data_IF_277669532818
#
_entry.id   IF_277669532818
#
_cell.length_a   1.000
_cell.length_b   1.000
_cell.length_c   1.000
_cell.angle_alpha   90.00
_cell.angle_beta   90.00
_cell.angle_gamma   90.00
#
_symmetry.space_group_name_H-M   'P 1'
#
loop_
_entity.id
_entity.type
_entity.pdbx_description
1 polymer ?
#
# COMPACT_ATOMS: atom_id res chain seq x y z
N UNK A 1 63.71 -44.00 18.72
CA UNK A 1 63.72 -44.30 17.07
C UNK A 1 62.43 -44.43 16.76
N UNK A 2 62.15 -43.79 15.68
CA UNK A 2 60.79 -43.55 15.16
C UNK A 2 59.73 -43.09 16.07
N UNK A 3 58.42 -42.16 15.23
CA UNK A 3 58.62 -41.27 14.43
C UNK A 3 57.61 -40.31 14.69
N UNK A 4 57.25 -38.72 14.00
CA UNK A 4 56.19 -38.20 13.76
C UNK A 4 55.89 -38.65 12.45
N UNK A 5 54.27 -38.04 12.61
CA UNK A 5 53.51 -37.81 11.71
C UNK A 5 52.20 -36.91 12.51
N UNK A 6 51.63 -35.84 12.17
CA UNK A 6 51.45 -34.63 11.39
C UNK A 6 49.42 -34.71 10.80
N UNK A 7 49.18 -33.95 11.35
CA UNK A 7 48.34 -32.48 11.32
C UNK A 7 47.23 -33.42 10.52
N UNK A 8 45.58 -33.19 10.63
CA UNK A 8 44.77 -31.99 10.12
C UNK A 8 43.63 -31.72 10.63
N UNK A 9 43.43 -30.26 11.31
CA UNK A 9 42.41 -29.32 10.38
C UNK A 9 41.27 -29.60 10.15
N UNK A 10 40.13 -29.38 11.17
CA UNK A 10 38.46 -28.77 10.61
C UNK A 10 38.22 -27.67 11.54
N UNK A 11 38.16 -26.59 10.97
CA UNK A 11 37.65 -25.32 10.55
C UNK A 11 36.13 -24.12 11.32
N UNK A 12 36.44 -23.52 12.00
CA UNK A 12 35.64 -22.38 11.42
C UNK A 12 34.21 -22.27 11.76
N UNK A 13 33.71 -21.78 12.39
CA UNK A 13 33.01 -20.29 11.93
C UNK A 13 32.50 -19.67 12.98
N UNK A 14 32.94 -18.08 12.80
CA UNK A 14 32.03 -17.16 13.45
C UNK A 14 30.80 -16.95 13.22
N UNK A 15 30.09 -16.68 14.60
CA UNK A 15 28.71 -16.04 15.09
C UNK A 15 28.99 -14.79 14.10
N UNK A 16 28.08 -15.44 13.39
CA UNK A 16 27.11 -13.98 12.34
C UNK A 16 26.18 -13.56 13.20
N UNK A 17 26.46 -12.46 14.04
CA UNK A 17 25.98 -11.50 14.58
C UNK A 17 24.69 -11.05 13.63
N UNK A 18 23.83 -11.66 13.03
CA UNK A 18 22.58 -11.47 12.29
C UNK A 18 22.14 -10.17 13.36
N UNK A 19 22.29 -8.87 13.08
CA UNK A 19 21.94 -7.40 13.11
C UNK A 19 20.51 -7.49 12.35
N UNK A 20 19.84 -7.43 12.46
CA UNK A 20 18.32 -7.59 11.60
C UNK A 20 18.77 -5.77 12.47
N UNK A 21 18.77 -4.83 11.02
CA UNK A 21 18.63 -3.71 10.91
C UNK A 21 16.97 -3.77 10.75
N UNK A 22 16.33 -3.47 11.96
CA UNK A 22 14.92 -2.71 12.22
C UNK A 22 15.13 -1.46 10.91
N UNK A 23 14.34 -1.31 10.12
CA UNK A 23 14.23 -0.08 9.51
C UNK A 23 13.42 0.25 10.79
N UNK A 24 13.93 1.56 11.63
CA UNK A 24 12.86 2.50 12.02
C UNK A 24 11.89 3.20 11.01
N UNK A 25 10.77 2.71 11.21
CA UNK A 25 9.75 3.34 10.05
C UNK A 25 9.50 4.92 10.79
N UNK A 26 9.78 5.68 10.37
CA UNK A 26 9.10 7.04 10.84
C UNK A 26 8.02 7.25 9.95
N UNK A 27 6.79 7.46 10.73
CA UNK A 27 5.60 8.41 10.19
C UNK A 27 6.04 9.89 9.97
N UNK A 28 5.56 10.29 8.49
CA UNK A 28 5.69 11.51 8.46
C UNK A 28 5.41 11.94 6.35
N UNK A 29 5.19 12.73 6.53
CA UNK A 29 4.89 13.74 4.71
C UNK A 29 5.65 13.39 4.63
N UNK A 30 6.01 12.66 2.72
CA UNK A 30 7.20 12.18 1.97
C UNK A 30 6.53 12.46 0.49
N UNK A 31 7.28 12.20 -0.38
CA UNK A 31 7.22 11.98 -1.51
C UNK A 31 7.94 10.76 -2.61
N UNK A 32 7.06 10.50 -3.08
CA UNK A 32 7.86 9.32 -4.19
C UNK A 32 8.59 9.48 -5.35
N UNK A 33 9.80 8.40 -4.28
CA UNK A 33 11.23 8.95 -5.16
C UNK A 33 10.63 8.55 -6.70
N UNK A 34 11.64 9.13 -7.83
CA UNK A 34 11.40 8.39 -9.04
C UNK A 34 12.38 7.51 -9.53
N UNK A 35 13.14 7.20 -9.01
CA UNK A 35 13.67 5.81 -8.62
C UNK A 35 13.44 5.05 -7.64
N UNK A 36 12.50 4.70 -6.91
CA UNK A 36 12.46 4.31 -6.19
C UNK A 36 13.04 2.69 -5.70
N UNK A 37 13.44 2.03 -4.90
CA UNK A 37 13.67 0.95 -4.02
C UNK A 37 12.93 -0.05 -4.79
N UNK A 38 11.81 -0.29 -4.37
CA UNK A 38 11.17 -1.38 -4.96
C UNK A 38 9.54 -0.50 -5.19
N UNK A 39 8.17 -1.09 -4.98
CA UNK A 39 6.87 -0.79 -5.34
C UNK A 39 6.19 -0.94 -4.24
N UNK A 40 6.76 -1.54 -2.75
CA UNK A 40 5.92 -1.09 -1.92
C UNK A 40 5.76 0.39 -1.03
N UNK A 41 4.79 0.38 -1.39
CA UNK A 41 4.43 1.93 0.27
C UNK A 41 5.08 1.90 1.25
N UNK A 42 5.54 0.79 1.85
CA UNK A 42 5.65 0.76 3.53
C UNK A 42 7.40 0.92 3.02
N UNK A 43 8.07 0.54 2.18
CA UNK A 43 9.69 0.81 2.03
C UNK A 43 10.15 2.28 2.36
N UNK A 44 10.88 2.45 3.40
CA UNK A 44 11.14 4.19 3.68
C UNK A 44 12.19 4.60 2.65
N UNK A 45 12.87 3.56 1.92
CA UNK A 45 13.80 4.17 1.03
C UNK A 45 13.14 4.82 -0.68
N UNK A 46 11.92 4.45 -1.08
CA UNK A 46 11.15 4.80 -1.92
C UNK A 46 10.57 6.59 -2.00
N UNK A 47 10.93 7.18 -1.00
CA UNK A 47 10.36 8.07 -0.13
C UNK A 47 11.57 9.03 0.04
N UNK A 48 11.28 10.72 -0.32
CA UNK A 48 12.28 11.33 0.06
C UNK A 48 11.40 12.33 0.75
N UNK A 49 11.39 12.94 2.16
CA UNK A 49 12.64 12.53 2.98
C UNK A 49 12.10 10.64 3.39
N UNK A 50 13.42 10.09 3.55
CA UNK A 50 12.85 8.85 4.22
C UNK A 50 12.06 8.42 5.15
N UNK A 51 10.81 8.72 5.36
CA UNK A 51 9.32 8.90 5.93
C UNK A 51 8.60 7.98 4.91
N UNK A 52 8.23 6.99 5.87
CA UNK A 52 6.84 6.72 5.13
C UNK A 52 5.35 7.42 5.64
N UNK A 53 4.77 7.79 4.57
CA UNK A 53 3.14 8.32 4.81
C UNK A 53 2.34 7.44 5.34
N UNK A 54 2.27 7.82 7.29
CA UNK A 54 1.48 6.85 8.10
C UNK A 54 0.92 7.67 9.07
N UNK A 55 -0.06 8.47 8.73
CA UNK A 55 -0.77 9.25 9.62
C UNK A 55 -1.92 10.08 8.97
N UNK A 56 -2.72 10.72 10.31
CA UNK A 56 -4.03 11.38 9.79
C UNK A 56 -3.92 12.66 9.15
N UNK A 57 -2.24 13.48 9.40
CA UNK A 57 -2.14 14.40 9.32
C UNK A 57 -0.73 14.45 7.94
N UNK A 58 -0.78 13.12 7.48
CA UNK A 58 0.75 12.96 6.59
C UNK A 58 0.03 12.94 5.45
N UNK A 59 0.30 13.79 4.22
CA UNK A 59 0.56 14.23 2.65
C UNK A 59 1.43 13.15 1.98
N UNK A 60 1.23 12.24 1.22
CA UNK A 60 1.54 11.19 0.33
C UNK A 60 1.86 12.42 -0.98
N UNK A 61 3.08 12.67 -1.51
CA UNK A 61 3.13 13.54 -2.45
C UNK A 61 3.80 12.82 -3.93
N UNK A 62 3.63 12.47 -4.93
CA UNK A 62 3.67 11.78 -6.41
C UNK A 62 3.75 12.71 -7.28
N UNK A 63 5.12 12.69 -8.13
CA UNK A 63 5.66 13.55 -9.41
C UNK A 63 5.60 12.05 -9.78
N UNK A 64 6.60 12.47 -11.25
CA UNK A 64 7.03 11.65 -12.23
C UNK A 64 7.77 10.33 -11.53
N UNK A 65 7.62 9.11 -12.11
CA UNK A 65 8.44 7.91 -11.60
C UNK A 65 8.54 7.08 -12.00
N UNK A 66 10.07 6.18 -12.04
CA UNK A 66 9.90 4.73 -13.56
C UNK A 66 9.09 3.53 -12.53
N UNK A 67 8.82 3.54 -11.08
CA UNK A 67 7.92 2.71 -10.87
C UNK A 67 6.82 3.25 -10.23
N UNK A 68 5.33 2.53 -10.81
CA UNK A 68 4.14 3.16 -11.42
C UNK A 68 3.15 2.51 -10.54
N UNK A 69 3.23 1.13 -10.14
CA UNK A 69 2.03 0.48 -9.91
C UNK A 69 2.90 -0.36 -8.09
N UNK A 70 2.14 0.44 -7.63
CA UNK A 70 2.71 0.33 -5.92
C UNK A 70 1.36 -0.30 -5.35
N UNK A 71 2.41 -1.39 -4.47
CA UNK A 71 1.37 -1.96 -3.69
C UNK A 71 1.05 -1.79 -2.43
N UNK A 72 -0.11 -2.07 -1.71
CA UNK A 72 -0.15 -1.42 -0.30
C UNK A 72 -0.96 -2.60 0.17
N UNK A 73 -0.97 -3.06 2.04
CA UNK A 73 -1.27 -4.25 1.94
C UNK A 73 -0.47 -4.52 3.69
N UNK A 74 0.47 -3.88 3.76
CA UNK A 74 1.44 -4.47 4.75
C UNK A 74 1.56 -2.66 5.64
N UNK A 75 1.23 -2.53 7.00
CA UNK A 75 1.33 -1.46 7.52
C UNK A 75 2.90 -1.35 8.29
N UNK A 76 3.29 -0.26 8.13
CA UNK A 76 4.81 0.29 9.13
C UNK A 76 4.60 0.05 9.82
N UNK A 77 3.75 -0.16 11.24
CA UNK A 77 3.78 -0.61 12.29
C UNK A 77 3.81 -2.48 12.11
N UNK A 78 3.85 -2.79 11.23
CA UNK A 78 4.36 -4.66 11.25
C UNK A 78 3.10 -5.54 11.76
N UNK A 79 2.16 -4.83 12.79
CA UNK A 79 1.49 -5.55 13.50
C UNK A 79 -0.29 -5.69 12.69
N UNK A 80 -0.47 -4.81 11.49
CA UNK A 80 -1.87 -4.94 10.97
C UNK A 80 -1.61 -4.46 9.58
N UNK A 81 -2.71 -4.43 8.87
CA UNK A 81 -2.86 -4.36 7.18
C UNK A 81 -3.11 -3.28 6.80
N UNK A 82 -3.52 -2.07 7.44
CA UNK A 82 -3.61 -0.68 7.35
C UNK A 82 -2.41 0.21 7.43
N UNK A 83 -2.96 1.34 6.43
CA UNK A 83 -2.31 2.06 5.44
C UNK A 83 -2.99 3.29 5.93
N UNK A 84 -2.28 4.05 6.78
CA UNK A 84 -3.04 5.57 7.00
C UNK A 84 -2.84 6.89 6.18
N UNK A 85 -3.17 7.84 5.81
CA UNK A 85 -2.58 8.84 5.18
C UNK A 85 -3.95 9.82 4.86
N UNK A 86 -2.99 11.25 5.54
CA UNK A 86 -3.77 12.65 5.39
C UNK A 86 -4.72 12.57 3.92
N UNK A 87 -3.61 12.99 2.75
CA UNK A 87 -3.59 13.22 1.67
C UNK A 87 -2.96 12.85 1.03
N UNK A 88 -3.39 12.36 -0.42
CA UNK A 88 -2.51 11.76 -1.73
C UNK A 88 -2.92 12.91 -2.72
N UNK A 89 -1.28 13.28 -3.21
CA UNK A 89 -1.47 14.31 -4.23
C UNK A 89 -0.45 14.34 -5.15
N UNK A 90 -1.22 14.32 -5.99
CA UNK A 90 -0.05 14.24 -7.62
C UNK A 90 -0.03 15.53 -8.42
N UNK A 91 1.46 15.81 -8.34
CA UNK A 91 1.29 16.64 -9.12
C UNK A 91 1.30 17.22 -10.49
N UNK A 92 1.60 18.43 -10.96
CA UNK A 92 1.21 18.46 -12.00
C UNK A 92 2.37 17.73 -13.34
N UNK A 93 2.27 17.02 -14.00
CA UNK A 93 3.09 15.97 -14.83
C UNK A 93 3.69 14.26 -13.68
N UNK A 94 3.02 14.31 -13.28
CA UNK A 94 3.19 12.91 -12.48
C UNK A 94 2.93 11.59 -13.35
N UNK A 95 3.45 10.75 -13.16
CA UNK A 95 3.15 9.52 -13.71
C UNK A 95 1.64 9.11 -13.54
N UNK A 96 0.83 7.68 -14.65
CA UNK A 96 0.13 7.36 -13.98
C UNK A 96 0.31 6.62 -13.20
N UNK A 97 -0.11 6.68 -12.00
CA UNK A 97 0.08 5.50 -10.97
C UNK A 97 -1.46 4.44 -10.94
N UNK A 98 -0.75 3.27 -10.49
CA UNK A 98 -1.72 2.30 -9.93
C UNK A 98 -1.05 1.93 -9.03
N UNK A 99 -2.43 1.81 -7.70
CA UNK A 99 -2.45 1.75 -6.37
C UNK A 99 -2.95 0.35 -6.31
N UNK A 100 -2.45 -0.91 -5.79
CA UNK A 100 -3.33 -1.75 -5.55
C UNK A 100 -3.09 -2.29 -4.46
N UNK A 101 -4.04 -2.09 -3.45
CA UNK A 101 -4.61 -2.48 -2.37
C UNK A 101 -4.82 -4.27 -1.98
N UNK A 102 -3.77 -5.08 -1.83
CA UNK A 102 -3.35 -6.31 -1.72
C UNK A 102 -4.07 -6.94 -0.53
N UNK A 103 -4.97 -7.67 -0.29
CA UNK A 103 -5.11 -8.38 0.91
C UNK A 103 -4.18 -9.05 1.40
N UNK A 104 -4.29 -9.12 2.64
CA UNK A 104 -3.36 -9.82 3.63
C UNK A 104 -3.73 -11.76 3.56
N UNK A 105 -2.85 -12.43 3.21
CA UNK A 105 -3.30 -13.65 2.82
C UNK A 105 -3.76 -14.30 4.49
N UNK A 106 -4.66 -14.61 4.54
CA UNK A 106 -5.28 -15.71 5.12
C UNK A 106 -5.49 -14.71 6.87
N UNK A 107 -5.82 -13.63 6.20
CA UNK A 107 -6.23 -12.86 7.74
C UNK A 107 -8.04 -12.37 7.76
N UNK A 108 -8.83 -12.34 8.30
CA UNK A 108 -10.15 -12.18 8.75
C UNK A 108 -10.12 -10.64 8.34
N UNK A 109 -9.53 -9.83 8.71
CA UNK A 109 -9.67 -8.25 8.74
C UNK A 109 -9.07 -7.85 6.62
N UNK A 110 -9.57 -7.00 6.30
CA UNK A 110 -9.33 -6.65 5.67
C UNK A 110 -7.91 -6.04 5.17
N UNK A 111 -7.29 -5.33 4.19
CA UNK A 111 -5.57 -4.43 3.94
C UNK A 111 -6.63 -3.39 3.47
N UNK A 112 -6.66 -2.37 4.35
CA UNK A 112 -7.06 -0.94 4.15
C UNK A 112 -6.19 0.20 4.00
N UNK A 113 -6.18 1.04 2.53
CA UNK A 113 -6.18 2.25 2.51
C UNK A 113 -7.10 2.99 2.90
N UNK A 114 -6.86 3.96 4.27
CA UNK A 114 -7.63 5.28 5.14
C UNK A 114 -7.25 6.36 4.28
N UNK A 115 -8.18 7.31 3.56
CA UNK A 115 -7.90 8.65 3.55
C UNK A 115 -8.33 9.84 4.59
N UNK A 116 -7.82 10.28 5.43
CA UNK A 116 -8.50 11.22 5.81
C UNK A 116 -8.64 12.60 5.16
N UNK A 117 -8.42 13.21 4.52
CA UNK A 117 -8.74 14.37 3.85
C UNK A 117 -9.09 14.17 2.26
N UNK A 118 -8.18 14.64 1.39
CA UNK A 118 -8.20 13.78 0.08
C UNK A 118 -7.00 13.36 -0.82
N UNK A 119 -7.89 12.85 -2.24
CA UNK A 119 -7.13 12.64 -3.12
C UNK A 119 -6.90 13.41 -3.99
N UNK A 120 -5.71 14.48 -4.52
CA UNK A 120 -5.72 15.62 -5.00
C UNK A 120 -5.06 15.31 -6.41
N UNK A 121 -5.61 14.90 -7.64
CA UNK A 121 -4.72 14.96 -9.14
C UNK A 121 -4.56 15.91 -9.91
N UNK A 122 -3.50 16.63 -10.02
CA UNK A 122 -3.28 17.68 -10.66
C UNK A 122 -2.40 17.17 -11.67
N UNK A 123 -2.45 15.94 -11.86
CA UNK A 123 -1.57 15.32 -13.03
C UNK A 123 -1.75 15.68 -14.34
N UNK A 124 -2.78 15.94 -14.98
CA UNK A 124 -2.96 15.58 -15.89
C UNK A 124 -3.66 14.17 -16.72
N UNK A 125 -3.50 13.11 -15.95
CA UNK A 125 -3.40 11.99 -16.51
C UNK A 125 -4.33 11.22 -15.70
N UNK A 126 -5.35 10.01 -15.60
CA UNK A 126 -5.55 8.99 -14.60
C UNK A 126 -4.95 8.49 -13.89
N UNK A 127 -5.73 8.66 -12.41
CA UNK A 127 -4.87 7.62 -11.18
C UNK A 127 -5.80 6.73 -10.86
N UNK A 128 -4.97 5.42 -10.72
CA UNK A 128 -6.23 4.43 -10.03
C UNK A 128 -5.98 3.66 -9.09
N UNK A 129 -6.87 3.37 -8.28
CA UNK A 129 -7.34 2.69 -7.23
C UNK A 129 -7.55 1.37 -7.05
N UNK A 130 -6.85 0.42 -7.02
CA UNK A 130 -7.51 -1.15 -7.52
C UNK A 130 -7.58 -1.53 -5.88
N UNK A 131 -8.72 -1.97 -5.52
CA UNK A 131 -9.13 -2.73 -4.14
C UNK A 131 -9.25 -4.01 -4.94
N UNK A 132 -8.35 -5.31 -4.39
CA UNK A 132 -7.71 -6.52 -5.17
C UNK A 132 -8.91 -7.52 -4.17
N UNK A 133 -9.32 -8.47 -5.12
CA UNK A 133 -9.82 -9.51 -4.57
C UNK A 133 -9.04 -10.13 -3.93
N UNK A 134 -9.00 -10.96 -2.96
CA UNK A 134 -8.98 -12.16 -2.34
C UNK A 134 -8.56 -13.51 -2.87
N UNK A 135 -9.25 -13.74 -3.39
CA UNK A 135 -9.49 -15.04 -4.37
C UNK A 135 -9.65 -16.25 -3.40
N UNK A 136 -9.97 -16.08 -1.76
CA UNK A 136 -10.27 -16.94 -1.25
C UNK A 136 -11.60 -16.50 -0.42
N UNK A 137 -12.36 -17.26 0.47
CA UNK A 137 -13.03 -16.93 1.69
C UNK A 137 -12.75 -15.79 2.38
N UNK A 138 -11.54 -14.91 2.15
CA UNK A 138 -11.16 -13.61 3.20
C UNK A 138 -11.10 -12.46 2.62
N UNK A 139 -11.28 -11.82 3.33
CA UNK A 139 -11.60 -10.06 3.11
C UNK A 139 -10.50 -9.58 2.40
N UNK A 140 -11.25 -8.63 0.71
CA UNK A 140 -10.60 -8.32 -0.14
C UNK A 140 -9.55 -6.52 0.25
N UNK A 141 -8.87 -6.38 -0.44
CA UNK A 141 -8.31 -5.10 -0.33
C UNK A 141 -9.64 -3.70 0.09
N UNK A 142 -9.00 -3.19 0.86
CA UNK A 142 -10.42 -1.76 0.71
C UNK A 142 -9.87 -0.56 0.61
N UNK A 143 -10.72 0.86 0.21
CA UNK A 143 -9.82 1.66 0.45
C UNK A 143 -11.53 2.65 1.21
N UNK A 144 -11.00 3.20 2.03
CA UNK A 144 -12.06 4.04 2.83
C UNK A 144 -11.80 5.51 2.76
N UNK A 145 -12.84 6.12 2.25
CA UNK A 145 -13.00 7.66 3.01
C UNK A 145 -13.31 8.19 4.21
N UNK A 146 -12.68 8.55 5.18
CA UNK A 146 -12.95 8.94 6.41
C UNK A 146 -13.60 10.62 6.03
N UNK A 147 -14.54 10.89 7.35
CA UNK A 147 -15.32 12.17 7.30
C UNK A 147 -15.56 12.65 6.22
N UNK A 148 -15.17 14.04 6.01
CA UNK A 148 -15.26 14.76 4.27
C UNK A 148 -14.56 14.34 3.45
N UNK A 149 -13.23 13.21 3.14
CA UNK A 149 -12.53 13.07 2.15
C UNK A 149 -13.69 12.84 0.98
N UNK A 150 -12.37 12.85 -0.30
CA UNK A 150 -13.00 12.75 -1.49
C UNK A 150 -12.04 12.24 -2.77
N UNK A 151 -12.00 12.09 -3.63
CA UNK A 151 -11.42 11.55 -4.70
C UNK A 151 -11.86 12.44 -5.52
N UNK A 152 -10.80 13.52 -5.60
CA UNK A 152 -10.33 14.57 -6.64
C UNK A 152 -10.73 14.23 -8.08
N UNK A 153 -10.66 14.75 -9.34
CA UNK A 153 -11.03 14.68 -10.82
C UNK A 153 -10.05 13.40 -11.32
N UNK A 154 -10.41 12.96 -12.43
CA UNK A 154 -9.52 11.98 -12.68
C UNK A 154 -8.68 10.97 -11.73
N UNK A 155 -9.55 10.79 -10.81
CA UNK A 155 -9.26 9.34 -9.71
C UNK A 155 -10.41 8.21 -9.89
N UNK A 156 -9.82 7.32 -10.73
CA UNK A 156 -10.60 5.85 -10.51
C UNK A 156 -10.54 4.89 -9.81
N UNK A 157 -11.34 4.73 -9.24
CA UNK A 157 -11.66 2.69 -8.08
C UNK A 157 -11.86 2.12 -9.07
N UNK A 158 -11.35 1.05 -9.12
CA UNK A 158 -11.30 -0.29 -9.71
C UNK A 158 -11.64 -1.45 -8.15
N UNK A 159 -12.85 -1.95 -8.38
CA UNK A 159 -13.15 -2.74 -7.46
C UNK A 159 -13.26 -3.57 -8.05
N UNK A 160 -12.61 -5.25 -7.49
CA UNK A 160 -12.32 -6.68 -8.01
C UNK A 160 -13.45 -7.58 -7.52
N UNK A 161 -14.25 -6.93 -6.21
CA UNK A 161 -15.10 -7.40 -5.56
C UNK A 161 -15.10 -8.13 -4.58
N UNK A 162 -15.87 -8.38 -3.63
CA UNK A 162 -15.70 -9.17 -2.79
C UNK A 162 -15.39 -10.90 -2.77
N UNK A 163 -14.90 -12.12 -1.59
CA UNK A 163 -15.11 -13.29 -2.28
C UNK A 163 -16.58 -13.74 -2.23
N UNK A 164 -16.94 -14.77 -3.03
CA UNK A 164 -18.34 -15.04 -3.04
C UNK A 164 -19.04 -16.11 -1.77
N UNK A 165 -17.84 -16.21 -1.04
CA UNK A 165 -18.05 -17.69 0.30
C UNK A 165 -17.52 -16.51 1.84
N UNK A 166 -17.60 -15.57 1.58
CA UNK A 166 -17.13 -14.40 2.81
C UNK A 166 -18.36 -14.80 3.82
N UNK A 167 -17.79 -14.73 5.29
CA UNK A 167 -18.66 -14.94 6.07
C UNK A 167 -19.57 -13.33 6.20
N UNK A 168 -20.82 -13.15 6.86
CA UNK A 168 -21.47 -11.55 7.18
C UNK A 168 -20.38 -11.05 7.66
N UNK A 169 -20.08 -9.74 7.21
CA UNK A 169 -18.98 -8.50 7.51
C UNK A 169 -18.04 -8.59 6.58
N UNK A 170 -17.79 -9.43 5.54
CA UNK A 170 -16.21 -9.92 5.15
C UNK A 170 -16.28 -9.42 3.75
N UNK A 171 -17.53 -8.42 3.34
CA UNK A 171 -17.80 -7.95 1.75
C UNK A 171 -16.83 -6.93 1.59
N UNK A 172 -16.44 -7.24 0.28
CA UNK A 172 -15.83 -6.18 -0.13
C UNK A 172 -16.28 -5.50 -1.39
N UNK A 173 -17.44 -4.89 -0.88
CA UNK A 173 -17.85 -4.57 -2.37
C UNK A 173 -18.29 -3.23 -1.93
N UNK A 174 -17.58 -2.79 -1.28
CA UNK A 174 -18.18 -0.86 -1.78
C UNK A 174 -16.62 0.07 -0.90
N UNK A 175 -16.26 0.93 -1.83
CA UNK A 175 -15.34 2.34 -0.89
C UNK A 175 -16.51 2.54 -0.32
N UNK A 176 -16.68 2.55 0.67
CA UNK A 176 -17.10 2.96 1.41
C UNK A 176 -16.70 4.62 1.65
N UNK A 177 -17.80 5.40 1.16
CA UNK A 177 -17.86 7.00 1.45
C UNK A 177 -18.80 7.14 2.64
N UNK A 178 -17.88 8.03 3.35
CA UNK A 178 -18.73 8.18 4.81
C UNK A 178 -20.23 8.57 4.69
N UNK A 179 -20.63 9.15 5.73
CA UNK A 179 -22.56 9.81 5.36
C UNK A 179 -22.31 10.83 5.11
N UNK A 180 -22.16 11.36 4.08
CA UNK A 180 -23.01 12.45 3.34
C UNK A 180 -22.06 13.05 1.73
N UNK A 181 -23.02 13.14 1.21
CA UNK A 181 -22.83 13.36 -0.35
C UNK A 181 -22.10 12.22 -1.44
N UNK A 182 -22.99 11.98 -2.22
CA UNK A 182 -22.39 11.48 -3.81
C UNK A 182 -21.55 12.45 -3.71
N UNK A 183 -20.77 11.86 -4.97
CA UNK A 183 -19.71 12.71 -6.21
C UNK A 183 -20.71 13.13 -7.00
N UNK A 184 -21.20 13.74 -7.46
CA UNK A 184 -21.88 13.82 -8.55
C UNK A 184 -20.74 13.90 -9.64
N UNK A 185 -20.53 12.73 -10.34
CA UNK A 185 -19.57 12.28 -11.67
C UNK A 185 -18.54 11.72 -10.43
N UNK A 186 -18.61 10.12 -11.30
CA UNK A 186 -18.22 8.91 -11.87
C UNK A 186 -18.27 8.20 -11.39
N UNK A 187 -19.50 7.45 -11.32
CA UNK A 187 -19.42 6.28 -10.64
C UNK A 187 -19.84 5.13 -11.79
N UNK A 188 -18.81 4.58 -12.23
CA UNK A 188 -18.63 3.53 -13.39
C UNK A 188 -19.14 2.51 -12.44
N UNK A 189 -20.71 2.18 -13.15
CA UNK A 189 -21.66 1.20 -13.48
C UNK A 189 -20.85 0.12 -13.26
N UNK A 190 -20.78 -1.06 -12.25
CA UNK A 190 -20.36 -2.21 -12.20
C UNK A 190 -21.85 -2.81 -12.95
N UNK A 191 -21.66 -2.65 -14.26
CA UNK A 191 -22.86 -3.93 -15.28
C UNK A 191 -22.31 -5.29 -14.83
N UNK A 192 -23.27 -5.85 -13.93
CA UNK A 192 -23.33 -6.98 -13.53
C UNK A 192 -23.61 -7.46 -15.21
N UNK A 193 -23.44 -8.40 -15.96
CA UNK A 193 -23.59 -8.89 -17.05
C UNK A 193 -24.28 -10.42 -16.25
N UNK A 194 -25.57 -10.89 -16.42
CA UNK A 194 -26.35 -11.67 -15.66
C UNK A 194 -25.83 -13.11 -16.58
#
# INVERSE_FOLDING_TARGET
>A
MFAQMKSLAQRRRIIVALTFLASTLYAGSATWNFNPVDNNWITSGNWTPATVPYGQTDVATFGASNTTQITLGDSPNGEDASNLVGSIVFNAGASPYTFTITPMYDTEFPSLLVVYQSITNNSGVAQNFVTANSGTAKASGRLYFDASSYAGENVTVTNQGGAWNAPDGMWGDSPNFGPRRTPTKQLSLATVEQ
#
